data_IF_570477330564
#
_entry.id   IF_570477330564
#
_cell.length_a   1.000
_cell.length_b   1.000
_cell.length_c   1.000
_cell.angle_alpha   90.00
_cell.angle_beta   90.00
_cell.angle_gamma   90.00
#
_symmetry.space_group_name_H-M   'P 1'
#
loop_
_entity.id
_entity.type
_entity.pdbx_description
1 polymer ?
#
# COMPACT_ATOMS: atom_id res chain seq x y z
N UNK A 1 1.02 6.84 -16.99
CA UNK A 1 2.13 6.67 -17.73
C UNK A 1 3.28 5.42 -16.32
N UNK A 2 3.07 5.33 -15.97
CA UNK A 2 4.12 4.46 -15.09
C UNK A 2 3.65 2.66 -15.21
N UNK A 3 4.90 2.60 -15.41
CA UNK A 3 4.38 0.41 -14.79
C UNK A 3 4.40 0.07 -13.34
N UNK A 4 3.35 -0.47 -13.57
CA UNK A 4 2.65 -0.95 -11.97
C UNK A 4 4.15 -1.72 -11.14
N UNK A 5 4.09 -0.98 -9.87
CA UNK A 5 5.01 -1.45 -9.19
C UNK A 5 5.40 -2.96 -9.06
N UNK A 6 6.04 -3.56 -8.61
CA UNK A 6 6.05 -4.94 -8.21
C UNK A 6 5.73 -5.25 -6.57
N UNK A 7 5.38 -6.26 -6.21
CA UNK A 7 4.58 -6.05 -4.81
C UNK A 7 5.35 -6.05 -3.89
N UNK A 8 6.31 -6.26 -3.97
CA UNK A 8 7.45 -5.69 -2.99
C UNK A 8 8.26 -3.95 -2.56
N UNK A 9 8.08 -3.53 -4.29
CA UNK A 9 8.61 -1.83 -4.18
C UNK A 9 6.68 -1.58 -3.95
N UNK A 10 5.84 -2.22 -3.60
CA UNK A 10 4.25 -1.58 -3.65
C UNK A 10 4.52 -1.42 -2.14
N UNK A 11 4.55 -2.32 -1.45
CA UNK A 11 4.31 -2.71 -0.49
C UNK A 11 5.17 -1.77 0.41
N UNK A 12 6.37 -1.31 0.11
CA UNK A 12 7.12 -0.57 0.54
C UNK A 12 6.93 1.33 0.61
N UNK A 13 6.31 1.33 -0.68
CA UNK A 13 5.42 2.69 -0.27
C UNK A 13 4.11 2.99 0.38
N UNK A 14 3.54 1.58 0.67
CA UNK A 14 2.20 2.01 1.52
C UNK A 14 3.16 2.14 3.11
N UNK A 15 4.10 1.17 3.50
CA UNK A 15 4.78 1.48 4.53
C UNK A 15 5.57 3.16 4.68
N UNK A 16 5.93 3.66 3.65
CA UNK A 16 6.23 5.00 3.74
C UNK A 16 5.16 5.69 3.91
N UNK A 17 3.92 5.61 3.28
CA UNK A 17 2.79 6.99 3.27
C UNK A 17 2.31 6.55 5.03
N UNK A 18 2.31 5.05 5.10
CA UNK A 18 1.79 5.29 6.50
C UNK A 18 2.34 5.87 7.37
N UNK A 19 4.14 6.17 7.15
CA UNK A 19 4.58 6.50 8.13
C UNK A 19 4.61 7.87 8.64
N UNK A 20 4.18 8.21 7.32
CA UNK A 20 4.01 9.99 7.47
C UNK A 20 2.82 10.77 7.61
N UNK A 21 1.57 9.54 7.33
CA UNK A 21 0.20 9.52 7.52
C UNK A 21 -0.27 8.97 8.44
N UNK A 22 -0.47 9.18 9.50
CA UNK A 22 -1.38 8.19 10.53
C UNK A 22 -2.34 7.19 9.89
N UNK A 23 -3.29 7.74 9.03
CA UNK A 23 -4.53 7.52 8.93
C UNK A 23 -4.41 7.37 7.26
N UNK A 24 -4.16 6.41 6.68
CA UNK A 24 -4.63 6.52 5.16
C UNK A 24 -6.04 5.90 4.96
N UNK A 25 -6.51 6.02 3.36
CA UNK A 25 -8.10 5.52 3.19
C UNK A 25 -7.69 4.80 2.33
N UNK A 26 -8.27 3.48 1.77
CA UNK A 26 -7.54 2.42 0.60
C UNK A 26 -7.61 3.04 -0.76
N UNK A 27 -8.44 3.82 -0.74
CA UNK A 27 -9.07 4.98 -2.17
C UNK A 27 -7.90 5.95 -2.43
N UNK A 28 -6.80 6.37 -1.01
CA UNK A 28 -6.13 7.21 -1.01
C UNK A 28 -4.11 6.42 -1.85
N UNK A 29 -4.56 5.19 -0.90
CA UNK A 29 -3.41 4.06 -1.22
C UNK A 29 -3.87 4.03 -3.28
N UNK A 30 -5.09 3.90 -2.88
CA UNK A 30 -5.00 3.29 -4.97
C UNK A 30 -4.51 4.27 -5.90
N UNK A 31 -4.95 5.78 -5.77
CA UNK A 31 -4.52 6.68 -6.17
C UNK A 31 -3.49 6.85 -6.45
N UNK A 32 -2.19 6.94 -4.77
CA UNK A 32 -1.19 6.78 -4.85
C UNK A 32 -0.18 5.97 -5.79
N UNK A 33 -0.16 4.74 -5.82
CA UNK A 33 -0.09 4.04 -6.54
C UNK A 33 -0.41 3.33 -7.84
N UNK A 34 -1.70 3.79 -8.52
CA UNK A 34 -2.67 3.51 -9.69
C UNK A 34 -2.47 1.97 -10.04
N UNK A 35 -3.35 1.73 -8.56
CA UNK A 35 -3.57 0.01 -8.31
C UNK A 35 -4.94 0.01 -7.91
N UNK A 36 -5.47 -1.36 -7.81
CA UNK A 36 -7.02 -1.45 -7.81
C UNK A 36 -7.12 -1.75 -6.12
N UNK A 37 -8.25 -1.65 -5.29
CA UNK A 37 -8.75 -1.56 -3.89
C UNK A 37 -8.16 -2.94 -3.59
N UNK A 38 -8.89 -4.00 -4.08
CA UNK A 38 -8.27 -5.36 -3.99
C UNK A 38 -7.07 -5.42 -4.17
N UNK A 39 -6.09 -5.18 -4.81
CA UNK A 39 -5.17 -5.13 -4.42
C UNK A 39 -3.97 -4.45 -3.30
N UNK A 40 -4.70 -3.40 -3.03
CA UNK A 40 -4.10 -2.89 -1.76
C UNK A 40 -4.73 -3.23 -0.69
N UNK A 41 -5.91 -4.26 -0.18
CA UNK A 41 -6.19 -4.69 0.60
C UNK A 41 -5.48 -6.30 0.78
N UNK A 42 -5.01 -6.85 -0.19
CA UNK A 42 -4.21 -7.27 -0.53
C UNK A 42 -2.86 -7.60 0.15
N UNK A 43 -2.32 -6.21 -0.04
CA UNK A 43 -1.02 -5.98 0.23
C UNK A 43 -0.88 -5.40 1.85
N UNK A 44 -2.20 -4.63 2.47
CA UNK A 44 -2.17 -4.31 3.56
C UNK A 44 -2.43 -5.47 4.22
N UNK A 45 -3.71 -6.78 4.10
CA UNK A 45 -3.49 -7.99 4.76
C UNK A 45 -2.00 -8.40 5.02
N UNK A 46 -0.83 -8.68 3.61
CA UNK A 46 0.20 -9.01 4.22
C UNK A 46 1.11 -8.16 5.13
N UNK A 47 1.17 -7.16 4.97
CA UNK A 47 2.15 -5.84 5.45
C UNK A 47 1.07 -6.63 6.80
N UNK A 48 0.16 -6.51 7.14
CA UNK A 48 -0.51 -7.16 8.83
C UNK A 48 0.08 -8.06 9.23
N UNK A 49 -0.05 -9.41 8.68
CA UNK A 49 0.38 -11.00 9.51
C UNK A 49 1.77 -11.03 8.94
N UNK A 50 2.51 -10.04 8.54
CA UNK A 50 4.43 -9.84 8.95
C UNK A 50 4.57 -9.01 9.72
N UNK A 51 3.58 -8.09 10.55
CA UNK A 51 3.66 -7.40 11.86
C UNK A 51 4.67 -6.29 11.22
N UNK A 52 3.98 -6.00 10.21
CA UNK A 52 5.28 -4.27 9.70
C UNK A 52 4.07 -3.25 9.96
N UNK A 53 2.97 -3.48 10.12
CA UNK A 53 1.33 -3.16 10.59
C UNK A 53 0.73 -3.08 11.68
N UNK A 54 0.20 -1.97 12.77
CA UNK A 54 -0.16 -1.89 14.02
C UNK A 54 -1.74 -1.91 13.50
#
# INVERSE_FOLDING_TARGET
MGKPLIPAQRRERIQDYLAVHQIARIADLCDLLDTSEATIRRDLEWLEAEGLLE
#
